data_IF_447080572173
#
_entry.id   IF_447080572173
#
_cell.length_a   1.000
_cell.length_b   1.000
_cell.length_c   1.000
_cell.angle_alpha   90.00
_cell.angle_beta   90.00
_cell.angle_gamma   90.00
#
_symmetry.space_group_name_H-M   'P 1'
#
loop_
_entity.id
_entity.type
_entity.pdbx_description
1 polymer ?
#
# COMPACT_ATOMS: atom_id res chain seq x y z
N UNK A 1 -46.32 0.05 -9.79
CA UNK A 1 -46.62 -1.08 -10.65
C UNK A 1 -45.05 -1.61 -10.45
N UNK A 2 -45.08 -2.60 -10.90
CA UNK A 2 -44.13 -3.95 -10.41
C UNK A 2 -42.91 -3.27 -11.63
N UNK A 3 -41.66 -2.98 -10.65
CA UNK A 3 -40.63 -2.95 -11.55
C UNK A 3 -40.04 -4.51 -11.53
N UNK A 4 -39.62 -4.63 -12.52
CA UNK A 4 -39.64 -6.13 -12.88
C UNK A 4 -38.19 -6.69 -11.96
N UNK A 5 -38.17 -8.27 -11.88
CA UNK A 5 -37.31 -8.85 -10.76
C UNK A 5 -35.68 -8.46 -11.04
N UNK A 6 -35.62 -8.78 -12.86
CA UNK A 6 -34.62 -8.22 -13.90
C UNK A 6 -33.92 -6.92 -13.69
N UNK A 7 -34.90 -5.95 -13.65
CA UNK A 7 -34.46 -4.81 -13.04
C UNK A 7 -33.26 -4.33 -11.89
N UNK A 8 -34.10 -5.03 -10.94
CA UNK A 8 -33.54 -5.27 -9.61
C UNK A 8 -32.02 -6.02 -9.31
N UNK A 9 -31.92 -6.92 -10.08
CA UNK A 9 -30.60 -7.36 -10.38
C UNK A 9 -29.49 -6.98 -10.98
N UNK A 10 -29.93 -6.36 -12.29
CA UNK A 10 -29.15 -5.47 -13.57
C UNK A 10 -28.56 -3.87 -12.30
N UNK A 11 -28.96 -3.10 -11.78
CA UNK A 11 -29.05 -2.85 -10.79
C UNK A 11 -27.50 -2.69 -9.84
N UNK A 12 -27.61 -3.94 -8.92
CA UNK A 12 -27.13 -4.77 -8.27
C UNK A 12 -25.76 -5.13 -8.81
N UNK A 13 -25.36 -5.31 -9.92
CA UNK A 13 -24.59 -5.60 -10.96
C UNK A 13 -23.54 -4.27 -10.49
N UNK A 14 -24.17 -3.14 -11.31
CA UNK A 14 -23.14 -1.85 -11.05
C UNK A 14 -23.07 -1.47 -9.85
N UNK A 15 -23.85 -1.66 -8.90
CA UNK A 15 -23.43 -1.35 -7.60
C UNK A 15 -22.21 -2.37 -6.63
N UNK A 16 -22.18 -4.11 -7.62
CA UNK A 16 -21.44 -4.41 -6.83
C UNK A 16 -19.96 -4.37 -7.65
N UNK A 17 -20.21 -3.86 -9.30
CA UNK A 17 -18.63 -3.54 -9.60
C UNK A 17 -17.74 -2.06 -9.15
N UNK A 18 -18.68 -1.24 -9.04
CA UNK A 18 -18.39 0.00 -8.22
C UNK A 18 -17.66 -0.31 -7.32
N UNK A 19 -18.25 -0.89 -6.16
CA UNK A 19 -18.07 -1.33 -4.91
C UNK A 19 -16.87 -2.21 -5.15
N UNK A 20 -16.59 -3.31 -5.83
CA UNK A 20 -15.24 -3.89 -6.35
C UNK A 20 -14.29 -3.40 -6.36
N UNK A 21 -14.51 -2.30 -7.83
CA UNK A 21 -13.01 -1.19 -8.26
C UNK A 21 -12.74 -0.35 -6.88
N UNK A 22 -13.73 -0.15 -6.15
CA UNK A 22 -13.46 0.87 -4.68
C UNK A 22 -12.34 0.18 -4.08
N UNK A 23 -12.60 -1.41 -3.87
CA UNK A 23 -12.38 -2.06 -2.42
C UNK A 23 -10.80 -2.55 -3.20
N UNK A 24 -11.11 -3.07 -5.08
CA UNK A 24 -9.31 -3.11 -5.51
C UNK A 24 -8.75 -2.45 -5.39
N UNK A 25 -8.97 -1.06 -5.50
CA UNK A 25 -7.98 0.45 -5.68
C UNK A 25 -7.80 0.40 -3.80
N UNK A 26 -8.71 0.25 -3.10
CA UNK A 26 -8.06 0.49 -1.91
C UNK A 26 -7.19 -1.00 -1.20
N UNK A 27 -7.47 -1.74 -1.86
CA UNK A 27 -6.18 -3.40 -1.54
C UNK A 27 -4.85 -2.88 -2.08
N UNK A 28 -4.66 -1.97 -3.10
CA UNK A 28 -3.91 -1.65 -3.85
C UNK A 28 -2.69 -0.46 -3.16
N UNK A 29 -3.87 0.63 -2.80
CA UNK A 29 -2.99 1.42 -1.99
C UNK A 29 -2.96 1.29 -0.49
N UNK A 30 -3.84 -0.12 0.22
CA UNK A 30 -3.15 -0.42 1.77
C UNK A 30 -2.10 -0.85 1.09
N UNK A 31 -1.47 -2.02 0.54
CA UNK A 31 -0.33 -2.86 -0.04
C UNK A 31 0.99 -1.66 -0.14
N UNK A 32 0.52 -0.78 -0.70
CA UNK A 32 1.38 0.45 -1.06
C UNK A 32 1.82 1.14 0.32
N UNK A 33 0.76 1.08 0.98
CA UNK A 33 1.61 1.93 2.10
C UNK A 33 1.82 1.27 3.03
N UNK A 34 2.12 -0.44 3.13
CA UNK A 34 2.95 -1.21 3.83
C UNK A 34 4.35 -1.25 3.28
N UNK A 35 4.05 -1.48 1.83
CA UNK A 35 5.45 -0.85 1.10
C UNK A 35 6.49 0.07 1.27
N UNK A 36 5.25 1.58 1.73
CA UNK A 36 6.13 2.42 1.72
C UNK A 36 6.97 3.42 0.44
N UNK A 37 6.15 3.21 -0.78
CA UNK A 37 6.72 4.04 -1.31
C UNK A 37 7.09 4.59 -1.78
N UNK A 38 8.24 5.87 -2.20
CA UNK A 38 9.12 7.05 -2.04
C UNK A 38 8.58 8.19 -2.67
N UNK A 39 7.54 7.84 -3.53
CA UNK A 39 6.84 9.25 -4.28
C UNK A 39 5.11 8.27 -4.14
N UNK A 40 4.87 9.82 -3.97
CA UNK A 40 3.14 9.44 -3.65
C UNK A 40 2.66 8.64 -5.26
N UNK A 41 1.53 8.66 -5.44
CA UNK A 41 0.58 8.39 -6.56
C UNK A 41 0.49 8.86 -7.45
N UNK A 42 0.69 10.39 -7.03
CA UNK A 42 0.45 11.54 -8.26
C UNK A 42 1.91 11.86 -8.55
N UNK A 43 2.81 11.79 -7.44
CA UNK A 43 4.26 11.76 -7.86
C UNK A 43 4.72 11.09 -8.71
N UNK A 44 4.30 10.14 -8.55
CA UNK A 44 4.93 8.25 -9.49
C UNK A 44 4.63 8.70 -10.66
N UNK A 45 3.08 8.71 -10.90
CA UNK A 45 2.25 9.18 -12.24
C UNK A 45 3.28 10.12 -12.99
N UNK A 46 3.18 11.08 -12.50
CA UNK A 46 3.87 12.37 -12.79
C UNK A 46 5.36 12.06 -13.94
N UNK A 47 6.45 11.46 -13.26
CA UNK A 47 7.80 11.12 -13.53
C UNK A 47 7.67 10.07 -14.18
N UNK A 48 6.70 9.22 -14.22
CA UNK A 48 6.50 7.85 -15.35
C UNK A 48 6.17 8.60 -16.85
N UNK A 49 5.46 9.72 -16.79
CA UNK A 49 5.14 9.89 -18.01
C UNK A 49 6.74 11.33 -18.54
N UNK A 50 7.38 11.49 -17.50
CA UNK A 50 8.06 12.15 -18.26
C UNK A 50 9.23 11.56 -18.62
N UNK A 51 9.85 10.39 -17.62
CA UNK A 51 10.77 9.43 -17.46
C UNK A 51 10.86 8.57 -19.13
N UNK A 52 9.09 8.68 -19.88
CA UNK A 52 9.38 7.84 -20.89
C UNK A 52 9.26 8.66 -22.31
N UNK A 53 8.67 9.50 -22.01
CA UNK A 53 8.48 10.85 -22.65
C UNK A 53 9.47 11.79 -23.28
N UNK A 54 11.02 11.51 -22.27
CA UNK A 54 12.22 11.89 -22.58
C UNK A 54 11.64 13.86 -22.27
N UNK A 55 11.05 13.76 -21.04
CA UNK A 55 10.41 15.26 -20.85
C UNK A 55 9.24 15.89 -21.89
N UNK A 56 8.86 16.79 -21.26
CA UNK A 56 7.15 16.97 -21.56
C UNK A 56 6.81 18.42 -21.49
N UNK A 57 5.89 19.26 -21.41
CA UNK A 57 5.17 20.54 -21.41
C UNK A 57 4.53 20.15 -20.20
N UNK A 58 4.01 21.33 -19.32
CA UNK A 58 2.89 21.01 -18.28
C UNK A 58 1.94 21.42 -18.50
N UNK A 59 1.54 22.01 -19.75
CA UNK A 59 -0.08 21.68 -20.42
C UNK A 59 -0.34 20.60 -20.21
N UNK A 60 0.20 19.95 -21.39
CA UNK A 60 0.39 18.30 -21.78
C UNK A 60 -0.07 17.41 -20.38
N UNK A 61 0.61 17.65 -19.69
CA UNK A 61 0.71 16.58 -18.47
C UNK A 61 -0.56 17.05 -17.89
N UNK A 62 -1.12 18.18 -17.54
CA UNK A 62 -3.07 18.01 -17.19
C UNK A 62 -3.56 17.34 -18.10
N UNK A 63 -4.07 17.58 -19.24
CA UNK A 63 -4.69 16.51 -19.79
C UNK A 63 -4.29 15.23 -19.80
N UNK A 64 -3.23 14.86 -19.68
CA UNK A 64 -2.56 13.53 -19.95
C UNK A 64 -2.41 12.85 -18.24
N UNK A 65 -2.70 13.82 -17.63
CA UNK A 65 -2.66 13.15 -16.11
C UNK A 65 -4.27 13.10 -15.70
N UNK A 66 -4.77 14.01 -17.04
CA UNK A 66 -6.43 14.10 -16.40
C UNK A 66 -6.64 15.12 -15.02
N UNK A 67 -5.84 15.56 -14.93
CA UNK A 67 -5.73 16.64 -13.58
C UNK A 67 -5.92 18.03 -14.03
N UNK A 68 -6.08 18.75 -12.71
CA UNK A 68 -6.68 20.11 -13.06
C UNK A 68 -4.98 20.74 -13.26
N UNK A 69 -4.29 21.52 -13.73
CA UNK A 69 -3.34 22.57 -13.92
C UNK A 69 -2.69 23.23 -12.86
N UNK A 70 -3.49 23.32 -12.09
CA UNK A 70 -3.02 24.20 -10.63
C UNK A 70 -2.43 23.10 -9.81
N UNK A 71 -2.81 21.74 -10.03
CA UNK A 71 -2.23 20.27 -8.81
C UNK A 71 -1.35 20.11 -9.96
N UNK A 72 -1.18 20.11 -10.92
CA UNK A 72 0.35 19.92 -11.83
C UNK A 72 1.19 20.84 -11.42
N UNK A 73 1.27 22.43 -10.94
CA UNK A 73 2.14 23.10 -10.86
C UNK A 73 2.31 23.07 -9.41
N UNK A 74 1.64 22.41 -8.53
CA UNK A 74 1.77 22.39 -7.00
C UNK A 74 2.98 21.05 -7.26
N UNK A 75 2.57 19.81 -7.85
CA UNK A 75 2.96 18.61 -8.02
C UNK A 75 4.50 19.00 -8.51
N UNK A 76 4.60 19.54 -9.81
CA UNK A 76 5.89 20.13 -10.12
C UNK A 76 7.12 20.81 -9.52
N UNK A 77 6.03 21.92 -8.94
CA UNK A 77 7.24 22.74 -7.67
C UNK A 77 7.33 21.33 -6.02
N UNK A 78 6.06 21.23 -6.00
CA UNK A 78 7.67 19.86 -5.01
C UNK A 78 8.37 18.86 -5.39
N UNK A 79 8.32 18.32 -6.68
CA UNK A 79 9.47 17.70 -7.01
C UNK A 79 10.94 18.09 -7.43
N UNK A 80 10.69 19.44 -8.13
CA UNK A 80 11.63 20.57 -7.91
C UNK A 80 12.25 20.97 -6.66
N UNK A 81 11.59 21.28 -5.65
CA UNK A 81 12.21 21.01 -4.44
C UNK A 81 12.94 20.16 -3.88
N UNK A 82 12.46 18.81 -4.19
CA UNK A 82 13.29 17.86 -4.14
C UNK A 82 14.54 17.38 -4.43
N UNK A 83 14.34 18.01 -6.25
CA UNK A 83 15.68 17.83 -6.62
C UNK A 83 15.19 16.63 -7.61
N UNK A 84 14.47 16.22 -7.84
CA UNK A 84 13.69 14.99 -8.93
C UNK A 84 13.55 15.51 -10.26
N UNK A 85 13.22 16.74 -10.34
CA UNK A 85 12.69 17.65 -11.77
C UNK A 85 13.62 18.44 -11.88
N UNK A 86 13.71 18.83 -13.23
CA UNK A 86 14.30 20.06 -13.73
C UNK A 86 13.51 20.35 -14.59
N UNK A 87 13.50 22.03 -14.53
CA UNK A 87 12.35 22.65 -15.26
C UNK A 87 12.97 23.61 -16.10
N UNK A 88 13.35 23.25 -17.73
CA UNK A 88 14.30 24.52 -18.81
C UNK A 88 12.72 25.39 -19.10
N UNK A 89 13.43 26.45 -19.77
CA UNK A 89 12.24 27.65 -20.80
C UNK A 89 12.50 26.88 -22.19
N UNK A 90 11.12 26.62 -22.76
CA UNK A 90 11.60 26.43 -24.21
C UNK A 90 12.38 27.40 -25.13
N UNK A 91 13.58 27.26 -26.06
CA UNK A 91 14.26 28.14 -26.77
C UNK A 91 12.97 28.68 -27.60
N UNK A 92 12.17 28.05 -28.33
CA UNK A 92 11.19 28.72 -29.27
C UNK A 92 10.13 29.70 -28.70
N UNK A 93 9.19 29.12 -27.25
CA UNK A 93 8.79 30.16 -26.70
C UNK A 93 9.32 29.70 -25.16
N UNK A 94 9.69 31.06 -24.58
CA UNK A 94 9.94 31.29 -23.43
C UNK A 94 9.05 31.28 -22.30
N UNK A 95 7.81 31.06 -22.75
CA UNK A 95 6.46 30.92 -21.99
C UNK A 95 6.18 29.56 -21.75
N UNK A 96 6.97 28.42 -22.28
CA UNK A 96 7.01 27.03 -21.73
C UNK A 96 7.52 26.79 -21.21
N UNK A 97 7.23 25.95 -20.22
CA UNK A 97 8.36 24.75 -18.85
C UNK A 97 8.38 23.60 -19.99
N UNK A 98 9.55 23.41 -19.88
CA UNK A 98 9.92 21.63 -20.83
C UNK A 98 10.46 21.27 -19.05
N UNK A 99 10.19 20.36 -18.73
CA UNK A 99 10.40 19.63 -17.51
C UNK A 99 10.87 18.14 -18.09
N UNK A 100 12.39 17.95 -17.65
CA UNK A 100 13.45 17.04 -17.43
C UNK A 100 13.17 16.36 -15.82
N UNK A 101 13.08 14.92 -16.12
CA UNK A 101 13.86 14.32 -14.87
C UNK A 101 14.68 13.49 -14.68
N UNK A 102 15.62 14.68 -13.58
CA UNK A 102 16.84 13.92 -13.06
C UNK A 102 17.69 12.83 -13.28
N UNK A 103 18.67 12.86 -12.89
CA UNK A 103 19.31 11.70 -12.40
C UNK A 103 18.72 11.00 -11.25
N UNK A 104 18.89 11.75 -9.91
CA UNK A 104 18.42 11.09 -9.00
C UNK A 104 16.88 10.95 -8.91
N UNK A 105 16.20 12.03 -9.76
CA UNK A 105 14.38 11.50 -10.02
C UNK A 105 14.26 10.12 -10.82
N UNK A 106 14.83 10.03 -11.75
CA UNK A 106 15.29 8.50 -12.69
C UNK A 106 15.44 7.37 -11.49
N UNK A 107 16.72 7.55 -10.51
CA UNK A 107 16.88 6.46 -9.90
C UNK A 107 15.89 6.15 -8.50
N UNK A 108 15.73 7.33 -8.20
CA UNK A 108 14.32 7.16 -7.22
C UNK A 108 12.53 6.60 -7.69
N UNK A 109 12.66 7.21 -9.13
CA UNK A 109 11.26 6.68 -9.91
C UNK A 109 11.57 4.74 -10.17
N UNK A 110 12.46 4.33 -10.46
CA UNK A 110 12.99 3.16 -10.41
C UNK A 110 12.78 1.95 -9.72
N UNK A 111 13.32 2.76 -8.00
CA UNK A 111 13.24 2.02 -7.17
C UNK A 111 11.56 1.90 -6.98
N UNK A 112 10.90 3.20 -6.91
CA UNK A 112 9.41 3.33 -6.91
C UNK A 112 8.77 2.15 -7.71
N UNK A 113 9.03 1.82 -9.09
CA UNK A 113 8.24 1.65 -10.19
C UNK A 113 8.64 -0.16 -9.23
N UNK A 114 10.01 -0.34 -9.04
CA UNK A 114 10.05 -1.85 -8.71
C UNK A 114 9.13 -2.66 -6.71
N UNK A 115 9.16 -1.20 -6.47
CA UNK A 115 8.32 -1.33 -5.03
C UNK A 115 7.15 -1.46 -5.79
N UNK A 116 6.48 -1.01 -6.61
CA UNK A 116 4.91 -1.45 -7.02
C UNK A 116 4.98 -2.63 -7.79
N UNK A 117 5.68 -3.03 -8.23
CA UNK A 117 5.62 -4.61 -9.23
C UNK A 117 6.01 -5.16 -8.22
N UNK A 118 6.53 -5.33 -7.12
CA UNK A 118 6.05 -6.09 -6.27
C UNK A 118 4.69 -5.94 -5.18
N UNK A 119 4.25 -4.85 -4.96
CA UNK A 119 2.97 -4.68 -4.74
C UNK A 119 2.37 -5.14 -5.38
N UNK A 120 1.94 -5.61 -7.44
CA UNK A 120 1.19 -5.91 -7.82
C UNK A 120 1.78 -7.80 -7.76
N UNK A 121 2.83 -7.99 -7.80
CA UNK A 121 3.00 -9.71 -7.30
C UNK A 121 2.26 -10.14 -6.39
N UNK A 122 2.57 -9.89 -5.27
CA UNK A 122 1.82 -9.82 -4.10
C UNK A 122 0.22 -9.50 -4.29
N UNK A 123 -0.53 -8.98 -4.30
CA UNK A 123 -1.82 -8.68 -4.64
C UNK A 123 -2.60 -9.57 -5.74
N UNK A 124 -1.61 -9.89 -6.29
CA UNK A 124 -2.07 -11.36 -7.51
C UNK A 124 -1.72 -12.85 -6.74
N UNK A 125 -0.64 -12.94 -5.65
CA UNK A 125 -0.34 -13.99 -5.32
C UNK A 125 -1.42 -14.91 -5.05
N UNK A 126 -2.72 -14.81 -4.78
CA UNK A 126 -4.31 -15.76 -5.01
C UNK A 126 -4.82 -16.59 -6.05
N UNK A 127 -3.94 -15.47 -7.34
CA UNK A 127 -4.86 -15.53 -8.73
C UNK A 127 -3.77 -16.44 -9.35
N UNK A 128 -4.11 -17.68 -9.97
CA UNK A 128 -3.49 -18.97 -10.87
C UNK A 128 -3.13 -17.83 -11.85
N UNK A 129 -1.83 -18.29 -12.83
CA UNK A 129 -1.41 -17.91 -13.98
C UNK A 129 -2.71 -17.28 -15.26
N UNK A 130 -3.73 -18.39 -15.37
CA UNK A 130 -4.80 -18.02 -16.07
C UNK A 130 -5.39 -16.64 -15.98
N UNK A 131 -5.55 -16.87 -14.27
CA UNK A 131 -6.69 -15.75 -14.06
C UNK A 131 -6.15 -14.68 -14.29
N UNK A 132 -4.68 -14.63 -13.85
CA UNK A 132 -4.10 -13.29 -13.88
C UNK A 132 -3.78 -12.75 -15.85
N UNK A 133 -3.75 -13.79 -16.14
CA UNK A 133 -3.43 -13.59 -17.87
C UNK A 133 -5.32 -12.71 -17.87
N UNK A 134 -6.32 -13.26 -18.01
CA UNK A 134 -7.71 -13.06 -17.95
C UNK A 134 -8.22 -11.74 -17.51
N UNK A 135 -7.53 -11.40 -16.38
CA UNK A 135 -7.39 -9.78 -15.40
C UNK A 135 -6.95 -9.06 -16.27
N UNK A 136 -5.62 -9.50 -17.26
CA UNK A 136 -4.87 -8.18 -17.84
C UNK A 136 -5.87 -7.91 -18.99
N UNK A 137 -6.23 -8.74 -19.44
CA UNK A 137 -6.91 -9.27 -21.02
C UNK A 137 -8.17 -7.91 -20.33
N UNK A 138 -9.13 -8.42 -19.26
CA UNK A 138 -10.09 -7.06 -18.80
C UNK A 138 -9.79 -6.08 -18.43
N UNK A 139 -8.56 -6.18 -17.94
CA UNK A 139 -8.54 -4.59 -17.53
C UNK A 139 -7.72 -3.21 -18.48
N UNK A 140 -7.09 -4.21 -19.59
CA UNK A 140 -6.80 -3.23 -20.79
C UNK A 140 -8.13 -3.53 -21.73
N UNK A 141 -8.80 -4.05 -21.93
CA UNK A 141 -10.47 -3.40 -22.73
C UNK A 141 -11.07 -2.52 -22.00
N UNK A 142 -11.09 -2.67 -20.81
CA UNK A 142 -11.60 -1.52 -19.80
C UNK A 142 -10.93 -0.23 -20.08
N UNK A 143 -9.74 -0.25 -19.65
CA UNK A 143 -8.28 0.87 -20.03
C UNK A 143 -8.80 1.60 -21.33
N UNK A 144 -8.82 0.75 -22.45
CA UNK A 144 -9.32 1.40 -24.02
C UNK A 144 -10.23 2.06 -24.15
N UNK A 145 -11.80 1.39 -23.57
CA UNK A 145 -12.96 1.20 -23.94
C UNK A 145 -13.28 2.92 -22.88
N UNK A 146 -12.16 3.51 -21.88
CA UNK A 146 -12.50 4.55 -20.89
C UNK A 146 -11.31 5.64 -22.31
N UNK A 147 -10.92 5.34 -23.18
CA UNK A 147 -9.75 6.31 -24.01
C UNK A 147 -8.83 6.11 -22.67
N UNK A 148 -7.94 5.40 -22.23
CA UNK A 148 -7.14 5.62 -21.35
C UNK A 148 -5.59 6.01 -22.34
N UNK A 149 -4.84 6.54 -21.65
CA UNK A 149 -3.81 6.96 -22.74
C UNK A 149 -2.67 5.57 -22.49
N UNK A 150 -2.02 5.05 -23.50
CA UNK A 150 -1.02 3.93 -23.47
C UNK A 150 -0.11 4.60 -22.49
N UNK A 151 0.54 3.71 -21.94
CA UNK A 151 1.66 4.00 -21.19
C UNK A 151 3.06 3.38 -21.12
N UNK A 152 4.28 3.76 -21.36
CA UNK A 152 5.47 2.82 -21.61
C UNK A 152 5.70 2.12 -20.33
N UNK A 153 6.14 0.52 -21.12
CA UNK A 153 6.30 -0.01 -19.28
C UNK A 153 7.88 -0.20 -19.55
N UNK A 154 8.51 -0.91 -18.50
CA UNK A 154 9.84 -0.97 -18.45
C UNK A 154 10.22 -2.53 -18.96
N UNK A 155 10.84 -3.26 -19.53
CA UNK A 155 10.91 -5.02 -19.95
C UNK A 155 10.63 -5.67 -18.82
N UNK A 156 10.96 -4.90 -17.60
CA UNK A 156 10.78 -5.53 -16.16
C UNK A 156 9.24 -5.50 -15.40
N UNK A 157 8.09 -4.60 -15.66
CA UNK A 157 6.88 -4.07 -15.23
C UNK A 157 6.69 -5.06 -15.96
N UNK A 158 5.54 -5.38 -14.62
CA UNK A 158 4.55 -6.24 -14.58
C UNK A 158 3.36 -5.58 -15.44
N UNK A 159 2.75 -6.34 -16.73
CA UNK A 159 1.79 -5.94 -17.55
C UNK A 159 0.79 -5.70 -16.86
N UNK A 160 0.01 -5.77 -15.74
CA UNK A 160 -1.30 -5.12 -15.17
C UNK A 160 -0.80 -4.38 -14.53
N UNK A 161 0.69 -3.67 -13.85
CA UNK A 161 0.96 -3.04 -13.02
C UNK A 161 0.51 -1.63 -14.18
N UNK A 162 0.89 -2.00 -15.45
CA UNK A 162 0.49 -0.73 -16.58
C UNK A 162 -1.17 -0.47 -16.56
N UNK A 163 -1.77 -1.50 -16.46
CA UNK A 163 -3.09 -1.30 -16.59
C UNK A 163 -4.38 -0.74 -15.48
N UNK A 164 -3.84 -1.17 -14.43
CA UNK A 164 -3.92 -0.54 -12.87
C UNK A 164 -3.44 0.87 -13.00
N UNK A 165 -2.25 1.63 -13.57
CA UNK A 165 -2.01 2.43 -13.55
C UNK A 165 -3.05 3.35 -14.21
N UNK A 166 -2.72 2.87 -15.79
CA UNK A 166 -3.96 3.34 -16.81
C UNK A 166 -5.19 3.94 -16.50
N UNK A 167 -5.91 2.95 -15.83
CA UNK A 167 -6.86 2.87 -14.82
C UNK A 167 -7.05 3.83 -13.81
N UNK A 168 -6.19 3.69 -13.00
CA UNK A 168 -6.01 4.87 -12.18
C UNK A 168 -6.34 6.43 -12.67
N UNK A 169 -5.55 6.90 -13.57
CA UNK A 169 -5.97 8.08 -14.12
C UNK A 169 -7.47 8.28 -14.78
N UNK A 170 -7.66 6.78 -15.55
CA UNK A 170 -8.98 6.99 -16.07
C UNK A 170 -10.23 6.88 -15.37
N UNK A 171 -10.13 6.66 -14.12
CA UNK A 171 -11.40 6.49 -13.53
C UNK A 171 -11.27 7.49 -12.05
N UNK A 172 -10.44 8.28 -12.55
CA UNK A 172 -10.31 9.77 -11.73
C UNK A 172 -9.52 9.66 -10.66
N UNK A 173 -8.46 8.80 -10.57
CA UNK A 173 -8.02 8.70 -8.62
C UNK A 173 -6.93 9.80 -8.38
N UNK A 174 -6.63 9.96 -9.59
CA UNK A 174 -5.24 11.43 -9.69
C UNK A 174 -6.16 12.50 -9.45
N UNK A 175 -6.85 12.79 -10.12
CA UNK A 175 -7.94 13.82 -10.49
C UNK A 175 -8.80 14.61 -9.11
N UNK A 176 -9.06 13.74 -8.26
CA UNK A 176 -9.88 14.16 -7.06
C UNK A 176 -11.42 13.99 -8.08
N UNK A 177 -12.10 13.18 -8.87
CA UNK A 177 -12.69 13.28 -10.03
C UNK A 177 -12.95 12.19 -10.34
N UNK A 178 -13.60 11.14 -9.47
CA UNK A 178 -13.33 9.85 -9.48
C UNK A 178 -14.84 9.47 -10.07
N UNK A 179 -14.83 9.01 -11.80
CA UNK A 179 -16.14 8.64 -12.36
C UNK A 179 -16.47 9.89 -13.06
N UNK A 180 -15.83 11.20 -13.72
CA UNK A 180 -16.39 12.35 -13.66
C UNK A 180 -17.03 12.81 -12.88
N UNK A 181 -17.51 12.22 -11.12
CA UNK A 181 -18.59 12.98 -10.60
C UNK A 181 -18.29 14.17 -9.93
N UNK A 182 -16.76 15.08 -10.10
CA UNK A 182 -16.79 16.07 -9.45
C UNK A 182 -15.99 16.18 -7.78
N UNK A 183 -16.12 14.94 -7.32
CA UNK A 183 -15.79 14.31 -6.45
C UNK A 183 -14.77 13.43 -5.98
N UNK A 184 -13.90 13.60 -5.37
CA UNK A 184 -13.03 12.48 -4.72
C UNK A 184 -13.49 10.99 -4.27
N UNK A 185 -12.85 9.83 -4.87
CA UNK A 185 -13.66 8.88 -4.36
C UNK A 185 -13.45 8.62 -2.87
N UNK A 186 -13.51 8.78 -2.15
CA UNK A 186 -13.52 8.91 -0.70
C UNK A 186 -14.67 9.60 -0.35
N UNK A 187 -15.07 10.78 -0.94
CA UNK A 187 -16.58 11.28 -1.24
C UNK A 187 -17.46 10.38 -1.79
N UNK A 188 -17.21 9.90 -2.37
CA UNK A 188 -18.13 9.32 -3.28
C UNK A 188 -18.28 7.84 -2.37
N UNK A 189 -17.73 7.19 -1.52
CA UNK A 189 -17.74 6.24 -1.24
C UNK A 189 -18.59 6.67 0.42
N UNK A 190 -18.68 7.27 1.04
CA UNK A 190 -19.36 8.17 1.97
C UNK A 190 -20.84 8.18 1.35
N UNK A 191 -20.44 9.27 0.74
CA UNK A 191 -22.18 9.64 0.25
C UNK A 191 -23.02 8.24 -0.41
N UNK A 192 -22.48 7.23 -0.88
CA UNK A 192 -22.83 5.89 -1.66
C UNK A 192 -23.26 5.05 -0.20
N UNK A 193 -22.33 4.84 0.91
CA UNK A 193 -22.71 4.09 2.28
C UNK A 193 -23.97 4.55 2.87
N UNK A 194 -24.19 6.13 2.73
CA UNK A 194 -25.31 6.54 3.37
C UNK A 194 -26.70 6.66 2.47
N UNK A 195 -26.46 6.71 0.99
CA UNK A 195 -27.24 6.90 0.76
C UNK A 195 -28.40 5.07 0.57
N UNK A 196 -27.32 3.89 0.38
CA UNK A 196 -28.11 2.75 0.56
C UNK A 196 -28.19 2.15 1.99
N UNK A 197 -28.06 3.40 2.93
CA UNK A 197 -28.66 3.43 4.45
C UNK A 197 -30.09 4.29 4.51
N UNK A 198 -31.04 4.62 3.58
CA UNK A 198 -31.83 5.42 3.87
C UNK A 198 -31.25 6.85 4.08
N UNK A 199 -30.14 7.59 3.94
CA UNK A 199 -29.50 8.57 4.51
C UNK A 199 -28.88 8.53 5.68
N UNK A 200 -28.68 7.78 6.01
CA UNK A 200 -28.76 8.04 7.68
C UNK A 200 -27.52 6.89 8.26
N UNK A 201 -26.65 6.91 9.00
CA UNK A 201 -26.02 5.90 9.60
C UNK A 201 -25.21 6.43 11.29
N UNK A 202 -25.15 5.59 11.99
CA UNK A 202 -23.82 6.05 13.13
C UNK A 202 -22.56 6.19 12.38
N UNK A 203 -21.83 6.88 12.97
CA UNK A 203 -20.29 7.15 12.69
C UNK A 203 -19.61 5.65 12.56
N UNK A 204 -19.48 5.10 13.85
CA UNK A 204 -18.89 4.35 14.06
C UNK A 204 -19.08 3.34 13.02
N UNK A 205 -20.14 2.89 12.68
CA UNK A 205 -20.92 2.17 11.58
C UNK A 205 -20.15 2.54 10.03
N UNK A 206 -20.39 3.51 9.95
CA UNK A 206 -19.73 4.25 9.06
C UNK A 206 -17.89 3.74 8.63
N UNK A 207 -17.42 4.10 10.29
CA UNK A 207 -16.05 3.97 10.15
C UNK A 207 -15.75 2.54 10.36
N UNK A 208 -16.51 1.11 10.67
CA UNK A 208 -16.51 -0.05 10.27
C UNK A 208 -16.44 -0.66 8.43
N UNK A 209 -17.25 0.37 7.81
CA UNK A 209 -17.50 -0.60 6.77
C UNK A 209 -16.15 0.58 5.73
N UNK A 210 -15.78 1.64 6.42
CA UNK A 210 -14.70 2.20 5.27
C UNK A 210 -13.19 2.27 5.71
N UNK A 211 -12.28 2.38 4.99
CA UNK A 211 -11.06 1.61 5.07
C UNK A 211 -10.34 2.97 5.69
N UNK A 212 -11.16 3.81 6.47
CA UNK A 212 -9.75 5.44 7.13
C UNK A 212 -9.72 4.82 8.32
N UNK A 213 -9.00 5.98 8.96
CA UNK A 213 -8.39 5.84 9.97
C UNK A 213 -10.21 6.42 10.76
N UNK A 214 -10.63 6.34 12.17
CA UNK A 214 -11.01 7.16 12.57
C UNK A 214 -10.97 8.36 12.70
N UNK A 215 -9.85 9.28 12.54
CA UNK A 215 -9.10 10.48 12.24
C UNK A 215 -9.67 11.10 10.97
N UNK A 216 -8.85 10.19 10.01
CA UNK A 216 -9.24 10.37 8.25
C UNK A 216 -10.86 10.27 8.20
N UNK A 217 -11.75 9.88 8.60
CA UNK A 217 -13.23 9.81 8.55
C UNK A 217 -13.93 11.03 8.71
N UNK A 218 -12.65 11.21 10.09
CA UNK A 218 -13.37 12.90 10.63
C UNK A 218 -13.35 14.00 9.85
N UNK A 219 -12.42 13.62 9.23
CA UNK A 219 -11.89 15.11 8.80
C UNK A 219 -12.63 14.54 6.78
N UNK A 220 -12.70 14.05 6.43
CA UNK A 220 -13.94 13.70 5.63
C UNK A 220 -15.10 14.12 5.60
N UNK A 221 -15.61 13.29 6.67
CA UNK A 221 -17.10 13.88 7.11
C UNK A 221 -17.14 15.48 7.25
N UNK A 222 -16.34 15.93 8.08
CA UNK A 222 -16.19 17.13 7.93
C UNK A 222 -16.12 18.49 6.81
N UNK A 223 -15.05 17.80 6.07
CA UNK A 223 -15.11 18.30 4.81
C UNK A 223 -16.68 18.27 3.82
N UNK A 224 -16.97 17.15 3.80
CA UNK A 224 -18.46 16.88 3.36
C UNK A 224 -19.73 17.91 4.20
N UNK A 225 -19.42 17.96 5.65
CA UNK A 225 -20.84 18.75 5.90
C UNK A 225 -20.63 20.22 6.10
N UNK A 226 -19.00 20.51 5.87
CA UNK A 226 -18.84 22.18 5.35
C UNK A 226 -19.63 22.65 3.88
N UNK A 227 -19.85 21.71 3.05
CA UNK A 227 -20.19 21.74 2.16
C UNK A 227 -21.68 21.95 1.86
N UNK A 228 -22.28 21.14 3.03
CA UNK A 228 -23.55 21.75 3.06
C UNK A 228 -24.04 19.93 2.68
N UNK A 229 -23.21 18.95 1.76
CA UNK A 229 -24.25 17.73 1.94
C UNK A 229 -24.33 16.44 3.14
N UNK A 230 -23.93 16.96 4.54
CA UNK A 230 -23.81 16.54 5.79
C UNK A 230 -24.11 16.68 6.44
N UNK A 231 -25.15 16.69 7.61
CA UNK A 231 -25.18 16.82 9.02
C UNK A 231 -24.57 15.63 9.91
N UNK A 232 -24.28 15.91 10.75
CA UNK A 232 -23.57 15.36 12.55
C UNK A 232 -24.76 15.69 13.06
N UNK A 233 -25.29 14.90 13.21
CA UNK A 233 -26.39 14.57 14.87
C UNK A 233 -26.10 13.56 15.94
N UNK A 234 -26.55 14.22 17.10
CA UNK A 234 -26.52 13.24 18.32
C UNK A 234 -26.80 12.09 18.45
N UNK A 235 -27.13 10.93 18.49
CA UNK A 235 -27.13 9.26 18.58
C UNK A 235 -28.15 9.46 19.53
N UNK A 236 -29.84 8.95 19.11
CA UNK A 236 -30.98 8.66 20.49
C UNK A 236 -30.54 8.22 21.53
N UNK A 237 -30.64 9.11 22.43
CA UNK A 237 -30.21 7.80 23.59
C UNK A 237 -28.36 8.06 24.08
N UNK A 238 -28.07 8.25 23.42
CA UNK A 238 -26.32 8.80 24.01
C UNK A 238 -25.93 9.85 23.08
N UNK A 239 -25.77 10.82 23.82
CA UNK A 239 -24.91 12.39 23.40
C UNK A 239 -23.68 11.71 22.80
N UNK A 240 -23.13 10.79 23.35
CA UNK A 240 -21.90 10.46 23.25
C UNK A 240 -21.36 10.13 22.18
N UNK A 241 -22.21 9.69 21.32
CA UNK A 241 -22.50 8.76 20.08
C UNK A 241 -22.83 10.27 18.77
N UNK A 242 -22.70 9.83 17.63
CA UNK A 242 -23.67 10.78 16.94
C UNK A 242 -23.92 10.03 15.66
N UNK A 243 -24.89 10.19 14.59
CA UNK A 243 -25.22 9.46 13.88
C UNK A 243 -24.96 10.82 12.29
N UNK A 244 -24.51 10.21 11.10
CA UNK A 244 -24.31 11.05 9.91
C UNK A 244 -25.56 10.91 9.04
N UNK A 245 -25.56 11.90 8.67
CA UNK A 245 -27.38 12.02 7.77
C UNK A 245 -27.08 12.95 6.57
N UNK A 246 -27.52 12.48 5.30
CA UNK A 246 -27.73 13.37 3.79
C UNK A 246 -28.67 14.42 4.26
N UNK A 247 -28.28 15.50 3.80
CA UNK A 247 -29.29 16.20 3.85
C UNK A 247 -29.98 16.39 2.16
N UNK A 248 -30.86 17.52 2.08
CA UNK A 248 -31.29 16.95 0.22
C UNK A 248 -30.71 17.23 -0.51
N UNK A 249 -29.69 18.13 -0.49
CA UNK A 249 -28.34 18.35 -1.51
C UNK A 249 -27.93 17.64 -1.35
N UNK A 250 -27.23 16.61 -0.38
CA UNK A 250 -26.50 14.78 0.08
C UNK A 250 -27.12 14.12 -1.31
N UNK A 251 -28.46 14.03 -0.53
CA UNK A 251 -29.22 13.17 -1.28
C UNK A 251 -28.96 13.76 -2.80
N UNK A 252 -29.32 13.97 -3.29
CA UNK A 252 -29.25 14.42 -4.26
C UNK A 252 -28.42 14.09 -5.08
N UNK A 253 -27.47 14.87 -4.61
CA UNK A 253 -25.83 14.63 -4.92
C UNK A 253 -25.67 13.13 -5.24
N UNK A 254 -25.35 12.27 -3.99
CA UNK A 254 -24.81 11.03 -4.04
C UNK A 254 -25.98 10.24 -5.10
N UNK A 255 -27.30 10.57 -5.04
CA UNK A 255 -28.23 10.25 -6.60
C UNK A 255 -27.35 9.91 -7.61
N UNK A 256 -27.20 11.76 -7.79
CA UNK A 256 -26.41 11.96 -9.21
C UNK A 256 -25.19 11.29 -9.57
N UNK A 257 -24.23 11.49 -8.76
CA UNK A 257 -22.68 10.76 -8.51
C UNK A 257 -23.21 9.23 -8.61
N UNK A 258 -24.13 8.08 -8.42
CA UNK A 258 -24.24 6.68 -8.25
C UNK A 258 -24.93 7.09 -9.67
N UNK A 259 -25.42 7.55 -10.12
CA UNK A 259 -25.74 7.32 -12.03
C UNK A 259 -25.01 7.83 -12.66
N UNK A 260 -24.31 8.74 -12.77
CA UNK A 260 -22.51 8.89 -12.92
C UNK A 260 -21.55 7.66 -13.40
N UNK A 261 -21.49 7.00 -12.49
CA UNK A 261 -20.72 6.12 -11.87
C UNK A 261 -20.84 5.17 -12.26
N UNK A 262 -22.00 4.43 -12.67
CA UNK A 262 -23.07 3.55 -13.24
C UNK A 262 -23.02 3.63 -15.22
N UNK A 263 -23.36 4.94 -15.05
CA UNK A 263 -23.07 5.01 -16.78
C UNK A 263 -21.57 4.90 -17.32
N UNK A 264 -20.88 5.20 -16.32
CA UNK A 264 -19.25 5.80 -17.14
C UNK A 264 -18.79 3.96 -16.61
N UNK A 265 -19.43 3.30 -16.00
CA UNK A 265 -18.59 1.95 -15.57
C UNK A 265 -19.46 1.47 -16.85
N UNK A 266 -20.84 1.22 -17.25
CA UNK A 266 -21.49 0.34 -18.77
C UNK A 266 -20.87 0.92 -19.42
N UNK A 267 -19.92 2.26 -19.85
CA UNK A 267 -19.52 2.39 -21.05
C UNK A 267 -18.22 1.50 -20.82
N UNK A 268 -17.31 1.48 -19.89
CA UNK A 268 -16.22 0.59 -19.53
C UNK A 268 -16.30 -0.80 -20.09
N UNK A 269 -17.47 -1.18 -19.80
CA UNK A 269 -17.41 -2.90 -19.88
C UNK A 269 -18.83 -3.10 -20.99
N UNK A 270 -18.66 -1.80 -21.76
CA UNK A 270 -19.97 -2.38 -22.85
C UNK A 270 -19.54 -3.70 -23.88
N UNK A 271 -18.62 -3.63 -23.89
CA UNK A 271 -17.88 -4.89 -25.01
C UNK A 271 -17.42 -6.23 -24.16
N UNK A 272 -18.20 -6.16 -22.97
CA UNK A 272 -17.86 -7.63 -22.31
C UNK A 272 -19.57 -7.78 -22.52
N UNK A 273 -19.52 -9.67 -22.62
CA UNK A 273 -20.25 -10.63 -22.89
C UNK A 273 -20.34 -11.00 -21.30
N UNK A 274 -21.82 -11.34 -20.97
CA UNK A 274 -22.46 -11.75 -19.61
C UNK A 274 -21.32 -12.81 -18.90
N UNK A 275 -20.95 -13.62 -19.99
CA UNK A 275 -20.01 -14.74 -19.18
C UNK A 275 -18.43 -13.53 -18.75
N UNK A 276 -17.65 -12.79 -19.54
CA UNK A 276 -16.72 -12.11 -19.46
C UNK A 276 -17.08 -11.16 -17.84
N UNK A 277 -17.78 -10.87 -18.10
CA UNK A 277 -17.71 -9.73 -16.90
C UNK A 277 -18.31 -10.54 -15.78
N UNK A 278 -19.23 -11.70 -15.77
CA UNK A 278 -19.01 -12.64 -14.53
C UNK A 278 -17.70 -13.07 -13.92
N UNK A 279 -16.77 -13.15 -14.90
CA UNK A 279 -15.42 -14.20 -14.73
C UNK A 279 -14.43 -12.94 -13.92
N UNK A 280 -14.69 -11.96 -14.33
CA UNK A 280 -13.93 -10.38 -14.28
C UNK A 280 -14.69 -10.37 -12.66
N UNK A 281 -16.11 -9.89 -12.30
CA UNK A 281 -16.48 -9.74 -10.48
C UNK A 281 -15.73 -11.21 -9.97
N UNK A 282 -15.77 -12.34 -10.52
CA UNK A 282 -14.91 -13.39 -9.34
C UNK A 282 -13.71 -13.11 -9.65
N UNK A 283 -12.81 -12.90 -10.35
CA UNK A 283 -10.87 -12.60 -10.04
C UNK A 283 -11.43 -11.53 -9.26
N UNK A 284 -12.07 -10.57 -9.35
CA UNK A 284 -11.59 -8.98 -8.47
C UNK A 284 -12.35 -9.46 -7.27
N UNK A 285 -13.08 -10.18 -6.89
CA UNK A 285 -13.30 -10.97 -5.64
C UNK A 285 -12.38 -11.63 -4.79
N UNK A 286 -11.80 -12.61 -5.57
CA UNK A 286 -10.61 -13.78 -5.11
C UNK A 286 -9.86 -12.91 -4.63
N UNK A 287 -9.09 -11.58 -5.72
CA UNK A 287 -8.25 -10.83 -4.86
C UNK A 287 -9.11 -9.87 -3.94
N UNK A 288 -9.53 -9.31 -3.77
CA UNK A 288 -10.82 -8.41 -2.71
C UNK A 288 -10.40 -8.95 -1.91
N UNK A 289 -11.16 -10.40 -0.92
CA UNK A 289 -11.09 -10.86 0.05
C UNK A 289 -9.57 -12.21 0.33
N UNK A 290 -8.66 -12.27 -0.27
CA UNK A 290 -7.46 -12.48 -0.14
C UNK A 290 -7.14 -12.28 1.19
N UNK A 291 -6.58 -13.42 1.95
CA UNK A 291 -6.19 -13.03 3.26
C UNK A 291 -4.65 -11.83 3.20
N UNK A 292 -4.65 -11.14 3.61
CA UNK A 292 -3.09 -10.31 4.24
C UNK A 292 -2.09 -11.54 4.34
N UNK A 293 -2.01 -12.63 4.47
CA UNK A 293 -1.11 -13.64 5.14
C UNK A 293 -0.32 -13.61 3.60
N UNK A 294 -0.53 -13.44 2.53
CA UNK A 294 0.37 -14.14 1.17
C UNK A 294 1.56 -13.23 1.02
N UNK A 295 1.44 -11.80 1.83
CA UNK A 295 2.38 -10.58 1.60
C UNK A 295 3.90 -11.33 2.11
N UNK A 296 3.87 -12.54 2.76
CA UNK A 296 5.50 -12.78 3.19
C UNK A 296 6.57 -14.48 2.30
N UNK A 297 5.63 -14.54 0.92
CA UNK A 297 6.54 -15.62 0.38
C UNK A 297 8.25 -15.69 0.19
N UNK A 298 8.97 -16.67 0.13
CA UNK A 298 9.99 -16.50 -0.13
C UNK A 298 10.88 -15.87 -1.63
N UNK A 299 10.14 -15.87 -2.16
CA UNK A 299 10.58 -15.21 -3.92
C UNK A 299 10.46 -13.84 -3.27
N UNK A 300 9.07 -13.29 -2.56
CA UNK A 300 9.40 -11.95 -2.68
C UNK A 300 9.52 -11.49 -1.92
N UNK A 301 10.03 -11.38 -1.40
CA UNK A 301 10.92 -11.44 -0.03
C UNK A 301 12.68 -11.59 -0.82
N UNK A 302 12.94 -12.29 -1.46
CA UNK A 302 14.35 -11.89 -1.75
C UNK A 302 14.65 -10.51 -2.68
N UNK A 303 13.20 -10.54 -3.48
CA UNK A 303 13.24 -9.08 -4.04
C UNK A 303 12.37 -8.30 -3.55
N UNK A 304 11.69 -7.78 -2.72
CA UNK A 304 11.44 -6.69 -1.65
C UNK A 304 13.04 -5.98 -1.49
N UNK A 305 14.17 -7.04 -0.76
CA UNK A 305 15.26 -6.88 -0.43
C UNK A 305 16.27 -6.08 -0.83
N UNK A 306 16.01 -6.72 -2.37
CA UNK A 306 16.91 -5.74 -3.85
C UNK A 306 16.85 -4.57 -4.21
N UNK A 307 15.50 -4.21 -3.51
CA UNK A 307 15.41 -2.90 -3.76
C UNK A 307 15.15 -1.58 -2.96
N UNK A 308 15.21 -2.09 -1.61
CA UNK A 308 15.22 -0.99 -0.46
C UNK A 308 16.65 -0.94 -0.40
N UNK A 309 16.85 0.22 -0.74
CA UNK A 309 18.37 0.99 -0.76
C UNK A 309 18.66 1.69 0.37
N UNK A 310 18.14 2.22 0.89
CA UNK A 310 18.26 3.45 2.31
C UNK A 310 18.67 2.70 3.62
N UNK A 311 19.60 2.71 4.26
CA UNK A 311 19.17 2.52 5.90
C UNK A 311 18.71 2.59 6.68
N UNK A 312 17.71 3.86 6.62
CA UNK A 312 16.79 3.63 7.67
C UNK A 312 15.18 3.03 7.08
N UNK A 313 15.44 3.41 6.21
CA UNK A 313 13.81 2.79 5.39
C UNK A 313 14.44 1.30 5.60
N UNK A 314 15.48 0.65 5.02
CA UNK A 314 15.57 -0.83 5.41
C UNK A 314 15.33 -1.28 7.04
N UNK A 315 15.80 -0.82 8.16
CA UNK A 315 15.80 -0.76 9.03
C UNK A 315 14.24 -1.28 9.54
N UNK A 316 13.34 -0.09 9.15
CA UNK A 316 11.65 -0.29 9.61
C UNK A 316 11.58 -1.53 8.62
N UNK A 317 11.82 -1.28 7.39
CA UNK A 317 11.02 -2.52 6.24
C UNK A 317 11.70 -3.92 7.01
N UNK A 318 12.64 -3.80 7.10
CA UNK A 318 13.05 -5.64 7.99
C UNK A 318 12.36 -5.67 9.23
N UNK A 319 12.38 -4.92 10.06
CA UNK A 319 11.49 -5.01 11.29
C UNK A 319 10.05 -5.31 11.12
N UNK A 320 9.54 -4.94 9.99
CA UNK A 320 8.09 -5.39 9.61
C UNK A 320 8.02 -6.38 9.28
N UNK A 321 9.00 -6.69 8.43
CA UNK A 321 9.24 -8.26 7.70
C UNK A 321 9.70 -9.62 8.72
N UNK A 322 9.94 -8.82 9.58
CA UNK A 322 10.50 -10.28 10.58
C UNK A 322 9.42 -9.90 11.34
N UNK A 323 8.66 -9.15 11.73
CA UNK A 323 7.02 -8.66 12.42
C UNK A 323 6.07 -9.70 11.93
N UNK A 324 6.30 -10.09 10.28
CA UNK A 324 5.11 -10.73 9.45
C UNK A 324 5.62 -12.22 8.78
N UNK A 325 6.71 -12.42 9.22
CA UNK A 325 7.27 -14.20 9.33
C UNK A 325 7.13 -14.64 10.21
N UNK A 326 7.21 -13.71 11.28
CA UNK A 326 6.89 -14.81 13.17
C UNK A 326 5.38 -14.79 13.22
N UNK A 327 4.59 -14.12 12.78
CA UNK A 327 2.91 -14.09 12.97
C UNK A 327 2.17 -15.15 11.89
N UNK A 328 3.12 -15.62 10.40
CA UNK A 328 2.44 -16.28 9.52
C UNK A 328 3.77 -17.30 9.93
N UNK A 329 4.37 -18.10 11.27
CA UNK A 329 4.95 -18.95 11.35
C UNK A 329 6.18 -19.58 9.95
N UNK A 330 6.61 -18.25 9.27
CA UNK A 330 7.30 -18.56 8.27
C UNK A 330 8.52 -17.97 8.17
N UNK A 331 9.27 -17.44 10.08
CA UNK A 331 10.54 -17.78 10.39
C UNK A 331 11.56 -18.66 10.06
N UNK A 332 11.38 -19.24 9.42
CA UNK A 332 12.48 -20.59 8.91
C UNK A 332 12.68 -19.88 7.27
N UNK A 333 11.94 -19.10 6.63
CA UNK A 333 12.44 -18.23 5.30
C UNK A 333 12.78 -16.95 5.34
N UNK A 334 13.47 -16.46 7.04
CA UNK A 334 14.50 -15.47 7.25
C UNK A 334 15.74 -15.66 6.50
N UNK A 335 15.69 -14.98 4.98
CA UNK A 335 16.55 -14.95 4.02
C UNK A 335 17.63 -14.13 4.36
N UNK A 336 18.65 -14.62 3.65
CA UNK A 336 20.00 -13.64 3.78
C UNK A 336 20.13 -12.26 3.62
N UNK A 337 19.18 -11.68 3.21
CA UNK A 337 19.08 -10.06 2.79
C UNK A 337 17.99 -9.77 4.32
N UNK A 338 17.51 -10.47 4.93
CA UNK A 338 17.03 -10.14 6.22
C UNK A 338 17.89 -9.78 6.96
N UNK A 339 19.15 -10.73 6.96
CA UNK A 339 20.73 -10.08 7.77
C UNK A 339 21.73 -9.60 7.09
N UNK A 340 22.42 -9.17 7.73
CA UNK A 340 23.42 -8.01 7.03
C UNK A 340 24.75 -8.75 7.29
N UNK A 341 25.31 -9.26 6.00
CA UNK A 341 25.80 -10.13 5.75
C UNK A 341 27.44 -9.59 6.45
N UNK A 342 27.94 -8.71 6.66
CA UNK A 342 28.91 -7.83 7.41
C UNK A 342 28.71 -7.62 8.82
N UNK A 343 27.85 -8.07 9.42
CA UNK A 343 27.49 -8.41 10.81
C UNK A 343 26.90 -9.75 11.49
N UNK A 344 27.69 -9.90 12.59
CA UNK A 344 27.37 -11.35 13.47
C UNK A 344 25.91 -10.96 13.68
N UNK A 345 24.58 -12.04 13.57
CA UNK A 345 23.85 -12.34 13.62
C UNK A 345 23.13 -12.81 14.69
N UNK A 346 22.25 -12.53 15.24
CA UNK A 346 21.63 -13.26 16.85
C UNK A 346 19.91 -13.45 16.31
N UNK A 347 19.69 -14.66 16.45
CA UNK A 347 18.20 -14.81 16.60
C UNK A 347 17.58 -14.34 18.05
N UNK A 348 17.08 -14.29 18.14
CA UNK A 348 15.79 -13.93 19.50
C UNK A 348 14.84 -15.01 19.65
N UNK A 349 14.58 -15.90 19.95
CA UNK A 349 13.57 -16.70 19.85
C UNK A 349 12.76 -17.47 21.30
N UNK A 350 11.56 -17.14 21.15
CA UNK A 350 10.28 -17.18 21.87
C UNK A 350 9.54 -18.95 21.66
N UNK A 351 9.42 -19.34 22.63
CA UNK A 351 8.42 -20.94 21.79
C UNK A 351 8.48 -21.49 20.96
N UNK A 352 10.06 -21.95 20.48
CA UNK A 352 10.34 -22.49 18.91
C UNK A 352 9.94 -21.22 17.45
N UNK A 353 10.00 -20.07 18.01
CA UNK A 353 9.78 -19.73 16.84
C UNK A 353 10.63 -18.08 17.05
N UNK A 354 11.28 -17.85 15.66
CA UNK A 354 12.19 -16.69 15.85
C UNK A 354 11.20 -15.24 16.33
N UNK A 355 11.65 -14.71 16.93
CA UNK A 355 11.12 -13.03 17.28
C UNK A 355 11.85 -12.10 17.35
N UNK A 356 13.13 -12.25 17.27
CA UNK A 356 13.80 -11.18 17.24
C UNK A 356 15.17 -11.48 16.05
N UNK A 357 15.94 -9.88 15.80
CA UNK A 357 17.53 -10.21 15.11
C UNK A 357 18.56 -8.70 15.84
N UNK A 358 19.28 -9.46 16.48
CA UNK A 358 20.45 -8.64 16.75
C UNK A 358 21.47 -8.52 16.07
N UNK A 359 21.62 -7.69 15.08
CA UNK A 359 23.11 -7.19 14.27
C UNK A 359 24.42 -6.37 15.11
N UNK A 360 25.61 -7.24 15.22
CA UNK A 360 26.53 -6.77 15.92
C UNK A 360 27.52 -6.28 14.68
N UNK A 361 28.04 -4.87 14.95
CA UNK A 361 29.34 -4.59 13.84
C UNK A 361 30.56 -5.83 14.54
N UNK A 362 31.40 -6.46 13.36
CA UNK A 362 32.03 -6.69 14.02
C UNK A 362 33.62 -6.49 12.81
N UNK A 363 33.38 -4.99 12.44
CA UNK A 363 34.25 -4.18 11.86
C UNK A 363 35.53 -3.54 13.08
N UNK A 364 35.29 -3.95 13.99
CA UNK A 364 36.45 -3.99 15.26
C UNK A 364 35.84 -5.02 16.39
N UNK A 365 36.48 -6.45 15.88
CA UNK A 365 36.63 -7.50 16.99
C UNK A 365 36.59 -6.98 18.55
N UNK A 366 37.47 -6.25 19.26
CA UNK A 366 37.78 -5.69 20.38
C UNK A 366 36.47 -4.78 20.65
N UNK A 367 35.66 -4.01 19.74
CA UNK A 367 34.80 -3.52 20.34
C UNK A 367 33.25 -3.57 19.25
N UNK A 368 32.90 -4.92 19.67
CA UNK A 368 31.59 -5.07 19.29
C UNK A 368 30.43 -3.96 19.54
N UNK A 369 29.91 -3.90 18.37
CA UNK A 369 28.55 -2.64 18.80
C UNK A 369 27.14 -2.83 18.24
N UNK A 370 26.31 -2.75 18.61
CA UNK A 370 25.22 -3.24 18.41
C UNK A 370 24.92 -2.66 17.09
N UNK A 371 24.49 -2.84 16.06
CA UNK A 371 24.24 -1.65 14.64
C UNK A 371 22.75 -1.71 14.43
N UNK A 372 22.35 -3.08 14.53
CA UNK A 372 20.77 -3.32 14.75
C UNK A 372 19.96 -3.80 15.52
N UNK A 373 19.16 -3.42 15.89
CA UNK A 373 17.34 -4.70 16.68
C UNK A 373 16.06 -4.51 16.35
N UNK A 374 16.13 -5.88 16.00
CA UNK A 374 14.43 -5.79 15.07
C UNK A 374 13.81 -6.97 15.79
N UNK A 375 12.80 -6.71 16.45
CA UNK A 375 11.90 -7.53 17.25
C UNK A 375 10.42 -7.28 16.74
N UNK A 376 9.70 -8.72 16.73
CA UNK A 376 7.73 -8.50 16.73
C UNK A 376 7.62 -8.22 17.66
N UNK A 377 6.35 -7.49 17.06
CA UNK A 377 5.38 -6.83 18.01
C UNK A 377 5.00 -7.30 18.70
N UNK A 378 5.08 -9.11 18.58
CA UNK A 378 4.56 -9.84 20.62
C UNK A 378 5.90 -9.83 21.47
N UNK A 379 6.72 -9.14 21.07
CA UNK A 379 7.75 -9.31 21.95
C UNK A 379 7.75 -7.64 22.60
N UNK A 380 7.40 -6.89 21.54
CA UNK A 380 7.14 -5.42 22.34
C UNK A 380 6.71 -5.05 22.92
N UNK A 381 5.23 -6.06 23.29
CA UNK A 381 4.22 -5.47 23.74
C UNK A 381 4.16 -6.46 25.31
N UNK A 382 5.17 -7.12 25.72
CA UNK A 382 5.48 -8.37 26.70
C UNK A 382 5.80 -7.23 27.83
N UNK A 383 5.09 -6.82 29.19
CA UNK A 383 4.88 -6.42 29.95
C UNK A 383 5.82 -7.49 31.16
N UNK A 384 6.18 -8.73 31.11
CA UNK A 384 6.73 -9.45 31.94
C UNK A 384 8.23 -9.93 31.15
N UNK A 385 8.90 -10.05 32.36
CA UNK A 385 10.30 -10.80 32.03
C UNK A 385 9.98 -11.75 30.79
N UNK A 386 10.73 -11.82 29.53
CA UNK A 386 10.28 -13.01 28.67
C UNK A 386 11.60 -13.85 28.65
N UNK A 387 11.40 -14.94 28.70
CA UNK A 387 12.62 -16.16 28.62
C UNK A 387 12.89 -16.11 26.93
N UNK A 388 14.05 -16.00 26.72
CA UNK A 388 14.40 -15.78 25.28
C UNK A 388 15.81 -16.47 24.84
N UNK A 389 15.62 -17.38 23.69
CA UNK A 389 16.43 -18.69 23.55
C UNK A 389 17.47 -17.52 22.62
N UNK A 390 18.77 -17.53 22.74
CA UNK A 390 19.88 -16.74 21.73
C UNK A 390 20.83 -17.73 20.66
N UNK A 391 20.28 -17.57 19.73
CA UNK A 391 21.04 -18.56 18.39
C UNK A 391 21.98 -17.61 17.70
N UNK A 392 23.22 -17.80 17.30
CA UNK A 392 23.73 -17.41 15.59
C UNK A 392 23.27 -17.81 14.68
N UNK A 393 22.41 -16.70 13.71
CA UNK A 393 22.29 -17.23 12.79
C UNK A 393 23.29 -17.09 11.46
N UNK A 394 24.34 -16.25 11.90
CA UNK A 394 25.42 -16.95 10.61
C UNK A 394 26.19 -18.41 10.60
N UNK A 395 25.54 -18.81 11.61
CA UNK A 395 25.52 -20.80 11.30
C UNK A 395 24.68 -21.44 10.21
N UNK A 396 23.57 -20.87 10.05
CA UNK A 396 22.13 -21.26 9.60
C UNK A 396 21.99 -20.95 8.36
N UNK A 397 22.70 -20.13 7.41
CA UNK A 397 23.02 -20.39 6.43
C UNK A 397 23.80 -21.48 5.52
N UNK A 398 24.50 -21.69 6.02
CA UNK A 398 25.18 -22.82 5.60
C UNK A 398 24.84 -24.59 4.89
N UNK A 399 22.85 -24.48 5.43
CA UNK A 399 22.64 -25.51 5.05
C UNK A 399 21.13 -24.98 4.38
N UNK A 400 21.62 -25.61 2.99
CA UNK A 400 20.55 -25.23 1.90
C UNK A 400 19.03 -26.09 2.13
N UNK A 401 18.59 -26.16 3.27
CA UNK A 401 17.23 -27.38 3.56
C UNK A 401 17.35 -27.48 5.02
N UNK A 402 15.80 -26.60 5.37
CA UNK A 402 15.53 -26.39 6.73
C UNK A 402 14.41 -27.17 7.52
N UNK A 403 14.30 -28.42 6.13
CA UNK A 403 13.30 -29.10 6.75
C UNK A 403 13.55 -30.21 8.05
N UNK A 404 14.66 -30.44 7.90
CA UNK A 404 15.69 -30.91 9.77
C UNK A 404 16.57 -30.22 9.83
N UNK A 405 16.33 -28.78 10.18
CA UNK A 405 17.30 -27.99 11.50
C UNK A 405 16.57 -28.21 12.44
N UNK A 406 17.40 -29.39 13.55
CA UNK A 406 17.36 -29.90 14.88
C UNK A 406 18.22 -27.94 15.00
N UNK A 407 17.31 -27.02 15.79
CA UNK A 407 17.59 -25.53 16.32
C UNK A 407 19.06 -26.00 17.04
N UNK A 408 20.35 -25.58 16.24
CA UNK A 408 21.83 -25.87 16.98
C UNK A 408 21.26 -25.65 18.70
N UNK A 409 21.73 -26.22 19.30
CA UNK A 409 21.83 -25.97 20.71
C UNK A 409 21.82 -24.76 20.70
N UNK A 410 20.94 -23.61 21.56
CA UNK A 410 21.21 -22.32 22.29
C UNK A 410 22.16 -22.32 22.73
N UNK A 411 22.87 -21.22 22.32
CA UNK A 411 24.18 -20.78 22.99
C UNK A 411 24.39 -20.19 23.96
N UNK A 412 22.96 -19.61 24.62
CA UNK A 412 22.77 -19.88 25.93
C UNK A 412 20.99 -18.99 26.12
N UNK A 413 20.98 -19.30 27.65
CA UNK A 413 19.65 -18.72 27.77
C UNK A 413 19.97 -17.41 28.86
N UNK A 414 18.89 -16.22 28.16
CA UNK A 414 19.32 -14.75 28.82
C UNK A 414 17.78 -14.89 29.02
N UNK A 415 17.31 -13.35 30.25
CA UNK A 415 16.50 -13.09 30.87
C UNK A 415 16.60 -11.71 29.49
N UNK A 416 15.72 -11.23 29.04
CA UNK A 416 15.71 -9.79 28.57
C UNK A 416 14.74 -9.36 29.12
N UNK A 417 14.79 -8.09 29.82
CA UNK A 417 13.85 -7.27 30.48
C UNK A 417 13.42 -5.86 29.77
N UNK A 418 12.38 -5.89 28.76
CA UNK A 418 12.29 -4.49 27.86
C UNK A 418 11.83 -3.56 28.99
N UNK A 419 12.92 -2.79 28.88
CA UNK A 419 12.79 -1.47 29.62
C UNK A 419 11.56 -0.70 28.94
N UNK A 420 10.54 -0.83 29.72
CA UNK A 420 9.03 -0.13 28.65
C UNK A 420 8.72 1.53 28.85
N UNK A 421 10.20 2.14 29.66
CA UNK A 421 9.74 3.26 29.29
C UNK A 421 10.37 4.61 28.04
N UNK A 422 10.47 3.10 26.82
CA UNK A 422 11.50 3.80 25.96
C UNK A 422 11.14 3.07 24.48
N UNK A 423 10.21 1.94 24.81
CA UNK A 423 9.37 1.18 23.58
C UNK A 423 7.97 2.12 22.92
N UNK A 424 7.70 3.33 23.35
CA UNK A 424 6.64 4.09 22.78
C UNK A 424 6.90 5.15 21.47
N UNK A 425 8.52 5.48 21.62
CA UNK A 425 9.09 6.50 20.26
C UNK A 425 9.65 6.49 19.90
N UNK A 426 10.47 4.67 19.78
CA UNK A 426 11.50 4.45 18.62
C UNK A 426 11.20 3.16 18.51
N UNK A 427 10.22 2.42 18.98
CA UNK A 427 10.36 0.41 18.35
C UNK A 427 11.49 0.12 18.65
N UNK A 428 12.39 0.10 19.01
CA UNK A 428 13.45 -0.73 20.36
C UNK A 428 13.31 -0.92 21.22
N UNK A 429 13.38 -2.56 21.47
CA UNK A 429 13.59 -2.70 23.00
C UNK A 429 15.22 -2.45 23.08
N UNK A 430 15.49 -1.39 24.09
CA UNK A 430 17.11 -1.29 24.45
C UNK A 430 17.53 -2.61 25.59
N UNK A 431 18.35 -3.26 24.70
CA UNK A 431 18.76 -3.98 25.02
C UNK A 431 20.24 -3.51 26.23
N UNK A 432 20.25 -3.57 27.44
CA UNK A 432 21.37 -2.72 28.17
C UNK A 432 22.58 -2.87 27.62
N UNK A 433 23.44 -1.66 27.56
CA UNK A 433 25.13 -2.39 26.79
C UNK A 433 25.73 -3.38 28.10
N UNK A 434 25.33 -3.51 29.34
CA UNK A 434 26.05 -5.07 30.42
C UNK A 434 25.53 -6.15 29.74
N UNK A 435 23.95 -6.13 29.00
CA UNK A 435 23.34 -7.47 28.50
C UNK A 435 24.26 -7.71 26.95
N UNK A 436 24.54 -6.45 26.01
CA UNK A 436 24.89 -6.88 24.95
C UNK A 436 26.58 -6.85 24.73
N UNK A 437 27.25 -6.69 25.91
CA UNK A 437 28.73 -7.26 26.18
C UNK A 437 28.59 -8.64 27.15
N UNK A 438 27.34 -8.87 27.73
CA UNK A 438 27.41 -10.43 27.64
C UNK A 438 27.15 -10.94 26.96
N UNK A 439 26.33 -10.68 25.76
CA UNK A 439 26.02 -11.22 24.63
C UNK A 439 26.98 -11.15 23.57
N UNK A 440 28.06 -10.59 23.58
CA UNK A 440 29.42 -10.31 22.31
C UNK A 440 30.10 -11.83 23.12
N UNK A 441 30.17 -11.61 24.30
CA UNK A 441 31.31 -11.93 24.87
C UNK A 441 31.12 -13.77 24.58
N UNK A 442 30.07 -14.25 25.02
CA UNK A 442 29.73 -15.20 24.79
C UNK A 442 29.66 -15.82 23.56
N UNK A 443 29.64 -14.78 22.02
CA UNK A 443 29.57 -15.80 21.28
C UNK A 443 30.80 -15.67 20.95
N UNK A 444 31.60 -14.40 20.51
CA UNK A 444 33.55 -14.31 20.45
C UNK A 444 34.12 -15.31 20.81
#
# INVERSE_FOLDING_TARGET
>A
MLGTAQESTFDNTWHRLSDLFLRFNRRLSFILFKLKPPLTTNESHLLVELYHGKGGISRDLASLLMVQKGAISRLVSALRGRGLLSVDSSQEDRRLKLLGVTTAGIQLLERDLDLRNLEIAECLGPLQQEERDRLLIYLRSIAEELESPQMHAREQDDPLLIQIRRLTRSLGFIGENYLATGLPSDHCQILHNLLVRQGEMPFQELATKLPYSYSDLSRLVSALEAVGLLRKLPYPGDRRRFRITLTETGKRRAQINLEQQAARLRRAVRGFSSEELADLLQILEKFIFAPNETIFTPTNLAWAFKVISDSRELREARAFLLDGLVRNKLHLYASEYLLARKHLCLGLARRDALSGVIEISNEDPAKPTVVNLMVAGDLRSSSAPTRLLVYALTLLNQFNSFESLAIPAPLFFSWIEPDARHAAEYGMVHLGKADVERLVRAVL
#
